data_IF_267434675873
#
_entry.id   IF_267434675873
#
_cell.length_a   1.000
_cell.length_b   1.000
_cell.length_c   1.000
_cell.angle_alpha   90.00
_cell.angle_beta   90.00
_cell.angle_gamma   90.00
#
_symmetry.space_group_name_H-M   'P 1'
#
loop_
_entity.id
_entity.type
_entity.pdbx_description
1 polymer ?
#
# COMPACT_ATOMS: atom_id res chain seq x y z
N UNK A 1 -9.50 33.69 0.91
CA UNK A 1 -9.51 32.15 0.44
C UNK A 1 -10.02 32.36 -1.55
N UNK A 2 -9.63 32.38 -2.06
CA UNK A 2 -10.75 31.18 -2.81
C UNK A 2 -10.57 29.76 -3.27
N UNK A 3 -11.87 29.24 -3.30
CA UNK A 3 -12.17 28.52 -3.92
C UNK A 3 -13.17 28.07 -4.49
N UNK A 4 -12.94 27.04 -5.57
CA UNK A 4 -13.46 26.63 -7.02
C UNK A 4 -14.42 25.64 -6.22
N UNK A 5 -15.77 25.45 -6.17
CA UNK A 5 -16.84 24.94 -5.90
C UNK A 5 -17.26 24.11 -7.12
N UNK A 6 -17.80 22.79 -7.53
CA UNK A 6 -18.09 22.36 -8.61
C UNK A 6 -19.37 22.88 -8.67
N UNK A 7 -19.63 22.67 -9.77
CA UNK A 7 -21.32 23.12 -10.18
C UNK A 7 -22.03 22.22 -11.90
N UNK A 8 -23.14 22.00 -12.00
CA UNK A 8 -23.03 21.46 -13.47
C UNK A 8 -22.46 20.09 -13.84
N UNK A 9 -21.52 20.10 -14.94
CA UNK A 9 -20.94 18.89 -15.58
C UNK A 9 -19.52 18.66 -14.25
N UNK A 10 -19.00 19.58 -13.57
CA UNK A 10 -18.01 19.49 -13.14
C UNK A 10 -18.74 19.70 -11.12
N UNK A 11 -19.54 18.72 -10.97
CA UNK A 11 -20.22 19.00 -9.24
C UNK A 11 -19.13 17.92 -8.41
N UNK A 12 -18.26 16.88 -9.40
CA UNK A 12 -17.51 16.33 -8.66
C UNK A 12 -15.83 17.03 -8.70
N UNK A 13 -15.64 18.27 -9.24
CA UNK A 13 -14.33 18.72 -9.94
C UNK A 13 -13.77 18.24 -11.29
N UNK A 14 -12.99 18.82 -11.47
CA UNK A 14 -12.13 19.09 -12.43
C UNK A 14 -12.11 17.83 -13.05
N UNK A 15 -12.14 16.50 -14.02
CA UNK A 15 -11.59 15.20 -14.21
C UNK A 15 -10.26 15.96 -14.01
N UNK A 16 -9.55 14.82 -13.68
CA UNK A 16 -7.53 14.17 -13.64
C UNK A 16 -7.63 13.04 -15.09
N UNK A 17 -7.92 13.48 -16.25
CA UNK A 17 -7.89 12.26 -17.12
C UNK A 17 -6.77 12.82 -18.06
N UNK A 18 -5.53 13.66 -17.47
CA UNK A 18 -4.59 14.20 -18.75
C UNK A 18 -3.47 14.32 -17.96
N UNK A 19 -2.10 13.92 -18.24
CA UNK A 19 -1.01 13.57 -17.95
C UNK A 19 -0.29 15.14 -17.90
N UNK A 20 -0.57 15.90 -19.13
CA UNK A 20 0.00 17.44 -19.46
C UNK A 20 -1.09 18.60 -19.10
N UNK A 21 -0.41 19.42 -18.46
CA UNK A 21 -1.52 20.64 -18.20
C UNK A 21 -2.43 20.90 -19.70
N UNK A 22 -3.56 21.24 -19.43
CA UNK A 22 -4.52 21.68 -20.03
C UNK A 22 -5.80 22.38 -19.85
N UNK A 23 -5.60 23.60 -19.93
CA UNK A 23 -6.71 24.43 -19.75
C UNK A 23 -8.18 24.26 -19.65
N UNK A 24 -7.90 23.52 -21.42
CA UNK A 24 -10.12 23.27 -21.52
C UNK A 24 -10.27 21.98 -20.45
N UNK A 25 -9.54 20.85 -20.10
CA UNK A 25 -9.66 20.25 -18.97
C UNK A 25 -10.13 20.30 -17.91
N UNK A 26 -8.69 20.59 -17.22
CA UNK A 26 -8.67 21.31 -15.88
C UNK A 26 -7.91 22.25 -15.24
N UNK A 27 -8.08 23.49 -15.95
CA UNK A 27 -7.87 24.83 -15.65
C UNK A 27 -8.50 25.71 -15.18
N UNK A 28 -7.56 26.46 -14.79
CA UNK A 28 -8.77 27.77 -13.46
C UNK A 28 -8.20 29.15 -13.56
N UNK A 29 -9.00 29.87 -13.83
CA UNK A 29 -8.05 31.36 -13.71
C UNK A 29 -8.94 32.46 -11.81
N UNK A 30 -7.63 32.62 -11.54
CA UNK A 30 -7.82 33.59 -10.54
C UNK A 30 -7.06 34.63 -10.27
N UNK A 31 -7.64 35.61 -10.24
CA UNK A 31 -7.63 37.34 -9.84
C UNK A 31 -6.61 37.10 -8.81
N UNK A 32 -5.50 38.10 -9.11
CA UNK A 32 -4.90 38.37 -7.86
C UNK A 32 -4.50 39.71 -8.07
N UNK A 33 -4.26 40.76 -6.63
CA UNK A 33 -4.33 42.13 -6.55
C UNK A 33 -3.21 41.91 -7.05
N UNK A 34 -2.12 42.52 -7.88
CA UNK A 34 -0.91 43.41 -8.29
C UNK A 34 0.01 43.68 -6.73
N UNK A 35 1.26 42.89 -6.62
CA UNK A 35 1.80 43.00 -5.82
C UNK A 35 2.67 42.09 -5.32
N UNK A 36 4.13 41.63 -4.24
CA UNK A 36 4.48 40.40 -4.05
C UNK A 36 3.11 39.77 -2.90
N UNK A 37 3.56 38.43 -3.32
CA UNK A 37 2.63 37.68 -2.63
C UNK A 37 3.08 36.30 -2.56
N UNK A 38 2.87 35.11 -1.60
CA UNK A 38 3.28 34.00 -1.55
C UNK A 38 2.52 33.38 -1.55
N UNK A 39 1.95 32.02 -2.50
CA UNK A 39 0.74 31.40 -2.82
C UNK A 39 0.89 29.56 -1.90
N UNK A 40 0.21 29.58 -0.93
CA UNK A 40 -0.80 28.45 -1.09
C UNK A 40 -1.58 27.91 -1.81
N UNK A 41 -1.41 26.28 -2.37
CA UNK A 41 -2.11 25.86 -3.57
C UNK A 41 -2.61 24.83 -2.72
N UNK A 42 -4.20 24.15 -2.27
CA UNK A 42 -4.26 23.27 -1.98
C UNK A 42 -5.62 22.48 -2.74
N UNK A 43 -4.72 21.49 -3.10
CA UNK A 43 -5.94 20.70 -3.93
C UNK A 43 -6.67 19.74 -3.75
N UNK A 44 -8.23 19.29 -3.52
CA UNK A 44 -8.80 18.45 -2.81
C UNK A 44 -8.87 17.19 -4.31
N UNK A 45 -8.51 16.33 -4.10
CA UNK A 45 -8.46 15.09 -4.81
C UNK A 45 -9.31 14.01 -4.46
N UNK A 46 -10.17 13.75 -5.35
CA UNK A 46 -11.16 12.36 -5.00
C UNK A 46 -11.27 11.46 -6.36
N UNK A 47 -11.09 10.36 -5.32
CA UNK A 47 -11.72 9.26 -6.27
C UNK A 47 -13.09 8.59 -6.23
N UNK A 48 -13.82 8.93 -7.32
CA UNK A 48 -15.71 9.09 -7.40
C UNK A 48 -15.85 7.29 -6.87
N UNK A 49 -15.11 6.38 -7.38
CA UNK A 49 -15.18 4.80 -7.18
C UNK A 49 -14.91 4.31 -5.64
N UNK A 50 -14.02 4.43 -5.07
CA UNK A 50 -13.39 4.42 -3.99
C UNK A 50 -14.26 5.38 -2.71
N UNK A 51 -14.37 6.48 -3.49
CA UNK A 51 -14.96 7.74 -2.30
C UNK A 51 -13.74 8.00 -1.50
N UNK A 52 -12.54 7.96 -1.67
CA UNK A 52 -11.42 8.00 -1.20
C UNK A 52 -11.37 9.45 -1.31
N UNK A 53 -10.76 10.55 -0.29
CA UNK A 53 -10.76 11.88 -0.32
C UNK A 53 -8.96 12.26 0.01
N UNK A 54 -8.53 12.98 -0.49
CA UNK A 54 -7.38 13.75 -0.18
C UNK A 54 -6.80 15.13 -0.64
N UNK A 55 -6.15 15.61 0.36
CA UNK A 55 -5.51 16.95 -0.15
C UNK A 55 -4.08 16.74 -0.22
N UNK A 56 -3.63 17.71 -1.61
CA UNK A 56 -2.10 17.98 -1.94
C UNK A 56 -2.03 19.36 -1.90
N UNK A 57 -1.42 19.65 -1.14
CA UNK A 57 -0.69 20.87 -0.75
C UNK A 57 0.44 21.73 -1.71
N UNK A 58 0.65 22.23 -2.21
CA UNK A 58 1.82 23.40 -3.18
C UNK A 58 2.10 24.63 -2.38
N UNK A 59 3.82 25.04 -2.09
CA UNK A 59 3.74 26.13 -2.10
C UNK A 59 4.59 26.43 -3.01
N UNK A 60 4.09 28.15 -3.24
CA UNK A 60 4.71 28.51 -4.85
C UNK A 60 5.80 29.41 -4.10
N UNK A 61 7.00 30.05 -4.85
CA UNK A 61 7.74 30.47 -3.97
C UNK A 61 7.39 32.45 -4.26
N UNK A 62 7.73 33.18 -3.72
CA UNK A 62 7.45 34.70 -3.77
C UNK A 62 7.25 35.24 -5.12
N UNK A 63 6.39 35.29 -5.54
CA UNK A 63 6.27 35.94 -7.31
C UNK A 63 5.50 37.58 -6.95
N UNK A 64 5.81 38.56 -7.52
CA UNK A 64 5.55 39.98 -7.86
C UNK A 64 4.37 39.66 -8.84
N UNK A 65 3.03 39.87 -9.23
CA UNK A 65 2.18 40.21 -9.82
C UNK A 65 2.25 41.48 -10.21
N UNK A 66 2.31 42.14 -11.51
CA UNK A 66 1.92 42.77 -12.22
C UNK A 66 0.51 43.14 -12.35
N UNK A 67 0.08 44.97 -12.69
CA UNK A 67 -1.08 44.59 -13.29
C UNK A 67 -1.41 44.19 -14.50
N UNK A 68 -2.62 43.24 -15.07
CA UNK A 68 -2.94 43.08 -16.90
C UNK A 68 -1.63 41.74 -17.00
N UNK A 69 -1.24 41.21 -15.66
CA UNK A 69 -0.32 39.82 -16.18
C UNK A 69 -1.38 38.71 -16.07
N UNK A 70 -0.49 38.04 -16.85
CA UNK A 70 -0.60 36.19 -17.22
C UNK A 70 -0.03 35.36 -16.37
N UNK A 71 0.07 34.99 -15.62
CA UNK A 71 1.44 33.86 -14.87
C UNK A 71 0.51 32.75 -14.74
N UNK A 72 1.25 31.96 -15.49
CA UNK A 72 0.58 30.17 -15.76
C UNK A 72 1.44 29.52 -14.33
N UNK A 73 0.32 28.89 -13.56
CA UNK A 73 0.47 28.04 -12.51
C UNK A 73 0.08 26.28 -12.94
N UNK A 74 1.16 25.63 -13.39
CA UNK A 74 1.02 24.11 -14.14
C UNK A 74 0.66 23.59 -12.81
N UNK A 75 -0.28 22.83 -12.60
CA UNK A 75 -0.21 21.50 -11.63
C UNK A 75 0.69 20.19 -11.33
N UNK A 76 1.38 19.68 -10.85
CA UNK A 76 1.88 18.12 -11.47
C UNK A 76 1.45 17.22 -9.66
N UNK A 77 0.47 16.80 -10.09
CA UNK A 77 0.39 15.98 -9.00
C UNK A 77 0.76 14.94 -8.70
N UNK A 78 2.19 14.80 -8.17
CA UNK A 78 2.93 13.63 -7.47
C UNK A 78 2.16 12.64 -6.94
N UNK A 79 1.05 11.82 -7.14
CA UNK A 79 0.97 11.07 -6.16
C UNK A 79 2.07 9.25 -6.18
N UNK A 80 2.31 8.71 -5.86
CA UNK A 80 2.58 7.28 -5.32
C UNK A 80 1.98 6.47 -5.66
N UNK A 81 2.19 6.16 -7.23
CA UNK A 81 1.57 4.80 -7.75
C UNK A 81 2.14 3.54 -7.23
N UNK A 82 1.39 2.15 -5.85
CA UNK A 82 1.79 0.65 -5.96
C UNK A 82 1.38 0.16 -7.20
N UNK A 83 2.06 -0.78 -7.52
CA UNK A 83 1.62 -1.59 -8.44
C UNK A 83 0.41 -2.41 -8.20
N UNK A 84 -0.60 -2.80 -8.84
CA UNK A 84 -1.73 -3.60 -8.66
C UNK A 84 -1.13 -5.21 -8.68
N UNK A 85 0.16 -5.71 -8.70
CA UNK A 85 0.63 -6.99 -9.37
C UNK A 85 1.34 -7.45 -7.66
N UNK A 86 1.92 -8.46 -8.34
CA UNK A 86 2.87 -8.71 -6.53
C UNK A 86 1.84 -9.66 -5.35
N UNK A 87 0.49 -9.91 -5.39
CA UNK A 87 0.18 -10.46 -4.62
C UNK A 87 0.21 -12.36 -4.85
N UNK A 88 0.58 -12.67 -3.90
CA UNK A 88 0.60 -14.35 -3.87
C UNK A 88 0.13 -14.91 -2.93
N UNK A 89 -0.87 -16.22 -3.56
CA UNK A 89 -0.79 -17.05 -2.21
C UNK A 89 0.71 -17.76 -1.46
N UNK A 90 0.40 -17.96 -0.51
CA UNK A 90 1.84 -17.74 0.37
C UNK A 90 3.09 -18.92 -0.68
N UNK A 91 4.32 -18.38 -0.59
CA UNK A 91 5.48 -19.09 -1.26
C UNK A 91 4.75 -19.66 -2.57
N UNK A 92 3.98 -19.58 -3.58
CA UNK A 92 3.70 -19.88 -4.96
C UNK A 92 4.99 -19.16 -5.69
N UNK A 93 4.78 -20.43 -6.93
CA UNK A 93 5.67 -19.83 -8.08
C UNK A 93 5.72 -18.47 -8.89
N UNK A 94 4.47 -18.15 -9.03
CA UNK A 94 3.81 -17.06 -9.68
C UNK A 94 2.36 -16.19 -9.06
N UNK A 95 2.15 -15.34 -9.32
CA UNK A 95 1.38 -14.15 -8.56
C UNK A 95 0.18 -14.43 -8.83
N UNK A 96 -0.78 -14.39 -7.67
CA UNK A 96 -2.09 -14.61 -7.41
C UNK A 96 -2.96 -14.33 -8.80
N UNK A 97 -2.53 -13.52 -9.33
CA UNK A 97 -3.51 -13.11 -10.65
C UNK A 97 -3.11 -13.22 -12.11
N UNK A 98 -1.77 -14.34 -11.87
CA UNK A 98 -1.27 -14.37 -13.60
C UNK A 98 -1.96 -15.49 -14.46
N UNK A 99 -2.24 -14.43 -15.49
CA UNK A 99 -2.92 -14.20 -16.44
C UNK A 99 -4.56 -13.81 -16.41
N UNK A 100 -4.38 -13.16 -15.72
CA UNK A 100 -5.72 -12.37 -15.30
C UNK A 100 -5.86 -11.05 -14.65
N UNK A 101 -4.25 -10.78 -14.60
CA UNK A 101 -4.12 -9.46 -14.17
C UNK A 101 -5.15 -8.26 -14.66
N UNK A 102 -4.98 -6.90 -13.55
CA UNK A 102 -5.77 -6.10 -14.10
C UNK A 102 -5.48 -4.82 -15.31
N UNK A 103 -4.64 -5.44 -15.66
CA UNK A 103 -3.92 -4.45 -16.85
C UNK A 103 -4.13 -5.53 -18.56
N UNK A 104 -4.53 -6.75 -18.03
CA UNK A 104 -5.32 -7.40 -19.37
C UNK A 104 -6.61 -6.90 -19.59
N UNK A 105 -7.57 -5.90 -18.90
CA UNK A 105 -8.68 -5.56 -19.31
C UNK A 105 -9.60 -6.84 -19.56
N UNK A 106 -9.60 -7.94 -19.19
CA UNK A 106 -10.15 -9.22 -19.41
C UNK A 106 -12.07 -8.62 -19.29
N UNK A 107 -13.12 -8.81 -20.37
CA UNK A 107 -14.40 -8.59 -20.16
C UNK A 107 -14.73 -9.76 -19.07
N UNK A 108 -15.96 -9.26 -18.59
CA UNK A 108 -17.22 -10.19 -17.57
C UNK A 108 -16.62 -10.75 -16.23
N UNK A 109 -16.29 -9.62 -15.61
CA UNK A 109 -15.46 -10.09 -14.24
C UNK A 109 -14.72 -11.30 -14.03
N UNK A 110 -13.66 -11.25 -15.40
CA UNK A 110 -12.69 -12.54 -15.05
C UNK A 110 -11.41 -12.11 -14.49
N UNK A 111 -11.15 -10.71 -15.08
CA UNK A 111 -9.89 -10.24 -14.50
C UNK A 111 -9.89 -10.33 -13.04
N UNK A 112 -8.35 -9.63 -12.34
CA UNK A 112 -8.33 -9.22 -11.10
C UNK A 112 -9.17 -7.91 -10.83
N UNK A 113 -10.09 -8.39 -9.82
CA UNK A 113 -10.66 -6.84 -8.91
C UNK A 113 -9.50 -6.10 -8.40
N UNK A 114 -10.06 -4.70 -9.39
CA UNK A 114 -9.41 -3.30 -8.40
C UNK A 114 -9.95 -2.67 -7.19
N UNK A 115 -11.78 -2.81 -7.30
CA UNK A 115 -11.92 -2.44 -5.75
C UNK A 115 -12.65 -3.30 -5.02
N UNK A 116 -12.53 -3.11 -3.85
CA UNK A 116 -13.08 -3.40 -2.10
C UNK A 116 -14.44 -4.29 -2.72
N UNK A 117 -14.48 -5.10 -2.51
CA UNK A 117 -15.97 -6.26 -2.83
C UNK A 117 -15.98 -6.97 -3.79
N UNK A 118 -15.05 -6.50 -5.02
CA UNK A 118 -15.15 -7.19 -6.52
C UNK A 118 -14.62 -8.60 -5.96
N UNK A 119 -15.28 -9.47 -6.66
CA UNK A 119 -14.24 -10.44 -7.13
C UNK A 119 -14.25 -11.05 -8.20
N UNK A 120 -13.29 -12.69 -8.84
CA UNK A 120 -13.36 -13.18 -9.71
C UNK A 120 -13.03 -14.61 -9.91
N UNK A 121 -13.76 -15.63 -9.81
CA UNK A 121 -13.47 -17.05 -9.79
C UNK A 121 -11.74 -17.59 -10.34
N UNK A 122 -11.40 -16.18 -11.20
CA UNK A 122 -9.85 -17.34 -11.65
C UNK A 122 -8.95 -17.09 -10.81
N UNK A 123 -9.14 -17.18 -9.95
CA UNK A 123 -8.16 -17.32 -8.87
C UNK A 123 -7.14 -18.84 -8.87
N UNK A 124 -6.34 -19.04 -7.79
CA UNK A 124 -6.34 -20.35 -8.15
C UNK A 124 -6.95 -21.26 -6.73
N UNK A 125 -7.31 -22.57 -6.83
CA UNK A 125 -8.48 -23.50 -6.26
C UNK A 125 -7.82 -24.77 -5.51
N UNK A 126 -6.41 -24.65 -6.45
CA UNK A 126 -5.57 -26.32 -6.05
C UNK A 126 -4.68 -25.96 -6.88
N UNK A 127 -4.08 -27.15 -6.52
CA UNK A 127 -2.24 -27.25 -6.53
C UNK A 127 -2.34 -27.76 -8.06
N UNK A 128 -3.45 -28.19 -9.20
CA UNK A 128 -3.06 -28.24 -10.29
C UNK A 128 -3.65 -26.66 -11.18
N UNK A 129 -3.83 -25.74 -10.15
CA UNK A 129 -3.39 -24.56 -11.18
C UNK A 129 -2.67 -24.46 -12.17
N UNK A 130 -2.62 -24.40 -13.57
CA UNK A 130 -1.74 -24.61 -14.80
C UNK A 130 -0.89 -22.91 -14.34
N UNK A 131 -0.86 -22.26 -13.96
CA UNK A 131 -0.35 -20.85 -13.94
C UNK A 131 0.51 -20.94 -12.60
N UNK A 132 0.65 -21.70 -11.77
CA UNK A 132 1.36 -22.33 -10.76
C UNK A 132 1.25 -21.21 -9.40
N UNK A 133 -0.03 -20.57 -9.44
CA UNK A 133 -0.13 -19.91 -8.68
C UNK A 133 -0.50 -20.09 -7.17
N UNK A 134 -1.12 -21.41 -7.05
CA UNK A 134 -1.02 -22.32 -5.56
C UNK A 134 -0.38 -22.31 -4.94
N UNK A 135 -0.38 -22.11 -3.46
CA UNK A 135 0.80 -21.84 -2.29
C UNK A 135 1.66 -23.12 -2.30
N UNK A 136 3.08 -23.49 -1.96
CA UNK A 136 3.72 -24.11 -1.58
C UNK A 136 3.26 -24.86 -0.50
N UNK A 137 2.41 -26.10 -1.02
CA UNK A 137 2.20 -27.14 -0.16
C UNK A 137 3.39 -28.08 0.66
N UNK A 138 3.01 -28.12 2.01
CA UNK A 138 4.14 -29.00 2.59
C UNK A 138 3.86 -28.46 4.16
N UNK A 139 4.89 -28.49 5.00
CA UNK A 139 5.61 -28.32 6.54
C UNK A 139 4.40 -29.19 7.37
N UNK A 140 3.88 -28.16 8.31
CA UNK A 140 3.57 -28.54 10.06
C UNK A 140 4.14 -30.02 10.31
N UNK A 141 4.95 -30.05 10.65
CA UNK A 141 5.89 -31.19 11.33
C UNK A 141 7.23 -30.38 11.73
N UNK A 142 6.99 -28.91 12.00
CA UNK A 142 8.28 -28.37 12.62
C UNK A 142 8.47 -26.97 11.32
N UNK A 143 10.01 -26.64 11.44
CA UNK A 143 10.24 -24.99 10.64
C UNK A 143 9.98 -25.79 8.96
N UNK A 144 9.68 -25.11 8.40
CA UNK A 144 9.29 -24.84 6.47
C UNK A 144 9.33 -23.27 6.10
N UNK A 145 10.82 -23.33 5.55
CA UNK A 145 11.11 -22.18 4.70
C UNK A 145 10.33 -21.96 3.91
N UNK A 146 10.89 -20.78 3.14
CA UNK A 146 9.89 -20.57 1.72
C UNK A 146 10.97 -20.64 1.01
N UNK A 147 10.77 -21.18 -0.64
CA UNK A 147 12.02 -21.62 -1.61
C UNK A 147 11.65 -21.02 -2.93
N UNK A 148 10.07 -20.42 -3.06
CA UNK A 148 10.17 -19.70 -3.81
C UNK A 148 9.59 -17.93 -4.00
N UNK A 149 8.90 -17.33 -3.94
CA UNK A 149 8.36 -16.01 -4.07
C UNK A 149 8.33 -15.16 -2.88
N UNK A 150 8.16 -16.27 -1.99
CA UNK A 150 8.50 -15.75 -0.56
C UNK A 150 9.88 -16.06 -0.01
N UNK A 151 11.28 -16.87 -0.53
CA UNK A 151 12.46 -16.96 -0.17
C UNK A 151 13.24 -15.84 0.57
N UNK A 152 13.06 -14.73 -0.42
CA UNK A 152 13.88 -13.56 -0.30
C UNK A 152 12.89 -12.17 0.99
N UNK A 153 12.13 -13.13 1.32
CA UNK A 153 11.25 -12.24 2.47
C UNK A 153 12.02 -12.34 3.69
N UNK A 154 11.30 -11.40 4.56
CA UNK A 154 11.61 -11.32 6.23
C UNK A 154 11.48 -13.09 7.04
N UNK A 155 12.00 -13.41 7.70
CA UNK A 155 11.68 -14.67 8.32
C UNK A 155 10.57 -13.93 9.67
N UNK A 156 9.51 -14.79 10.14
CA UNK A 156 8.54 -14.29 11.13
C UNK A 156 9.78 -13.06 12.08
N UNK A 157 10.53 -13.74 12.78
CA UNK A 157 11.18 -13.42 13.76
C UNK A 157 11.48 -11.72 13.37
N UNK A 158 12.13 -11.74 12.11
CA UNK A 158 12.72 -10.72 11.54
C UNK A 158 10.94 -9.32 11.41
N UNK A 159 10.11 -9.91 11.63
CA UNK A 159 8.58 -9.43 11.30
C UNK A 159 8.52 -8.55 12.85
N UNK A 160 9.08 -9.67 13.65
CA UNK A 160 8.57 -9.18 14.93
C UNK A 160 9.34 -7.61 15.40
N UNK A 161 10.51 -7.86 15.00
CA UNK A 161 11.66 -6.62 15.14
C UNK A 161 11.10 -5.42 14.24
N UNK A 162 11.07 -5.63 13.56
CA UNK A 162 10.04 -4.28 12.66
C UNK A 162 9.25 -3.79 13.46
N UNK A 163 8.09 -4.50 13.79
CA UNK A 163 6.75 -4.72 14.77
C UNK A 163 7.19 -3.89 16.16
N UNK A 164 8.07 -4.29 16.80
CA UNK A 164 7.93 -3.88 18.36
C UNK A 164 9.31 -2.88 18.21
N UNK A 165 10.38 -2.84 17.36
CA UNK A 165 11.75 -2.00 18.02
C UNK A 165 11.60 -1.10 16.02
N UNK A 166 10.66 -1.38 15.24
CA UNK A 166 11.02 -0.59 13.73
C UNK A 166 10.29 0.74 13.92
N UNK A 167 9.57 1.12 15.61
CA UNK A 167 9.07 2.33 15.44
C UNK A 167 8.23 2.73 14.48
N UNK A 168 7.10 1.54 14.34
CA UNK A 168 5.97 1.99 13.85
C UNK A 168 4.66 3.03 13.84
N UNK A 169 5.27 3.89 12.90
CA UNK A 169 4.20 5.08 12.76
C UNK A 169 3.06 4.98 11.85
N UNK A 170 2.00 5.20 12.29
CA UNK A 170 0.46 5.05 11.58
C UNK A 170 0.63 6.38 11.17
N UNK A 171 0.11 6.46 9.65
CA UNK A 171 -0.07 7.57 8.67
C UNK A 171 -1.32 7.32 8.22
N UNK A 172 -2.37 8.05 8.76
CA UNK A 172 -3.74 7.99 8.00
C UNK A 172 -4.11 8.94 6.62
N UNK A 173 -3.16 9.86 6.37
CA UNK A 173 -3.14 10.85 5.59
C UNK A 173 -2.49 10.51 3.99
N UNK A 174 -1.00 9.83 4.00
CA UNK A 174 -0.19 9.68 3.24
C UNK A 174 -0.79 8.70 1.63
N UNK A 175 -1.36 10.00 0.87
CA UNK A 175 -2.16 9.50 -0.34
C UNK A 175 -1.03 8.50 -1.36
N UNK A 176 -1.84 7.88 -2.03
CA UNK A 176 -1.08 6.98 -2.91
C UNK A 176 -2.13 6.55 -3.79
N UNK A 177 -2.21 5.87 -4.85
CA UNK A 177 -2.69 5.05 -5.72
C UNK A 177 -2.26 3.78 -5.90
N UNK A 178 -3.92 3.10 -6.40
CA UNK A 178 -2.96 1.51 -6.92
C UNK A 178 -4.19 1.07 -7.85
N UNK A 179 -3.69 0.03 -8.89
CA UNK A 179 -5.02 0.00 -9.88
C UNK A 179 -5.74 0.78 -10.18
N UNK A 180 -5.80 1.97 -10.85
CA UNK A 180 -6.56 3.20 -10.86
C UNK A 180 -7.24 3.95 -9.92
N UNK A 181 -6.82 3.36 -8.69
CA UNK A 181 -7.89 4.24 -7.60
C UNK A 181 -6.88 5.17 -6.83
N UNK A 182 -7.61 6.07 -6.06
CA UNK A 182 -6.84 6.58 -4.94
C UNK A 182 -7.45 6.26 -3.66
N UNK A 183 -6.51 6.05 -2.96
CA UNK A 183 -6.40 5.54 -1.88
C UNK A 183 -5.13 6.34 -0.74
N UNK A 184 -6.11 6.65 0.76
CA UNK A 184 -4.85 6.65 1.60
C UNK A 184 -4.36 5.87 2.86
N UNK A 185 -3.43 5.69 3.74
CA UNK A 185 -3.03 5.12 4.66
C UNK A 185 -1.93 4.07 4.77
N UNK A 186 -1.37 3.86 5.85
CA UNK A 186 -0.12 3.03 6.43
C UNK A 186 0.80 2.36 6.94
N UNK A 187 1.76 2.41 7.35
CA UNK A 187 2.77 2.43 8.69
C UNK A 187 4.06 3.18 7.68
N UNK A 188 4.88 4.06 8.56
CA UNK A 188 6.43 4.05 8.52
C UNK A 188 7.07 3.18 9.19
N UNK A 189 8.00 2.62 8.88
CA UNK A 189 8.96 1.20 9.90
C UNK A 189 10.27 2.38 9.68
N UNK A 190 11.49 1.87 10.83
CA UNK A 190 12.63 2.06 10.06
C UNK A 190 13.27 0.94 9.56
N UNK A 191 14.28 1.42 9.09
CA UNK A 191 14.87 0.62 8.00
C UNK A 191 15.76 -0.12 8.86
N UNK A 192 16.12 -1.94 8.30
CA UNK A 192 17.08 -2.69 9.19
C UNK A 192 17.87 -2.15 10.06
N UNK A 193 18.58 -1.07 9.62
CA UNK A 193 20.31 -0.49 9.49
C UNK A 193 19.72 0.01 10.77
N UNK A 194 18.84 0.86 11.47
CA UNK A 194 18.19 1.84 12.12
C UNK A 194 17.68 0.68 13.56
N UNK A 195 17.62 -0.26 13.38
CA UNK A 195 16.65 -1.27 14.74
C UNK A 195 17.71 -1.92 15.54
N UNK A 196 18.07 -1.60 16.51
CA UNK A 196 19.03 -1.73 17.26
C UNK A 196 18.74 -3.31 18.21
N UNK A 197 20.11 -3.50 18.22
CA UNK A 197 19.57 -5.39 18.87
C UNK A 197 18.98 -6.05 17.85
N UNK A 198 18.53 -5.84 16.51
CA UNK A 198 18.30 -6.76 15.47
C UNK A 198 18.92 -8.04 15.25
N UNK A 199 18.08 -9.02 15.31
CA UNK A 199 18.30 -10.58 15.26
C UNK A 199 17.43 -11.31 14.53
N UNK A 200 18.15 -11.49 13.58
CA UNK A 200 17.38 -12.42 12.40
C UNK A 200 16.94 -14.12 12.61
N UNK A 201 17.84 -14.59 14.10
CA UNK A 201 17.24 -15.71 14.73
C UNK A 201 16.36 -15.82 15.54
N UNK A 202 16.04 -14.61 16.44
CA UNK A 202 15.35 -15.20 17.19
C UNK A 202 13.98 -13.55 17.56
N UNK A 203 13.40 -13.96 17.31
CA UNK A 203 12.34 -12.56 18.07
C UNK A 203 12.43 -11.70 18.89
N UNK A 204 11.88 -10.50 19.03
CA UNK A 204 11.82 -9.75 19.69
C UNK A 204 12.15 -9.88 21.23
N UNK A 205 11.71 -11.10 22.00
CA UNK A 205 11.19 -11.40 23.03
C UNK A 205 12.67 -12.65 23.33
N UNK A 206 13.29 -12.83 22.10
CA UNK A 206 14.43 -14.06 22.36
C UNK A 206 14.40 -15.24 22.07
N UNK A 207 13.11 -15.69 21.58
CA UNK A 207 12.37 -17.39 21.27
C UNK A 207 12.73 -17.17 20.12
N UNK A 208 12.89 -18.37 19.31
CA UNK A 208 12.41 -18.30 17.64
C UNK A 208 11.33 -18.71 17.66
N UNK A 209 10.50 -17.92 16.91
CA UNK A 209 8.90 -18.30 16.64
C UNK A 209 8.54 -19.06 15.04
N UNK A 210 9.74 -19.15 14.33
CA UNK A 210 9.71 -20.75 13.50
C UNK A 210 9.71 -21.57 13.60
N UNK A 211 9.96 -21.94 15.16
CA UNK A 211 9.67 -23.63 15.68
C UNK A 211 8.47 -23.42 16.55
N UNK A 212 8.02 -22.09 17.29
CA UNK A 212 6.79 -21.90 18.42
C UNK A 212 5.99 -21.02 17.72
N UNK A 213 4.69 -21.71 16.96
CA UNK A 213 3.63 -20.81 16.43
C UNK A 213 3.15 -19.71 17.47
N UNK A 214 3.64 -18.97 17.65
CA UNK A 214 2.81 -17.68 18.36
C UNK A 214 2.55 -16.69 17.28
N UNK A 215 1.53 -15.17 18.05
CA UNK A 215 1.61 -14.34 17.29
C UNK A 215 1.08 -13.20 18.84
N UNK A 216 1.07 -12.17 17.92
CA UNK A 216 1.43 -10.79 18.88
C UNK A 216 1.29 -9.62 18.24
N UNK A 217 0.34 -8.54 18.44
CA UNK A 217 -0.06 -7.22 18.38
C UNK A 217 1.25 -5.96 18.74
N UNK A 218 1.34 -5.04 18.14
CA UNK A 218 2.15 -3.88 19.15
C UNK A 218 1.64 -2.57 18.40
N UNK A 219 1.52 -1.76 19.04
CA UNK A 219 1.19 -0.32 18.03
C UNK A 219 1.62 0.19 17.77
N UNK A 220 1.02 0.91 17.08
CA UNK A 220 2.01 2.22 15.59
C UNK A 220 1.06 3.30 16.75
N UNK A 221 2.49 4.31 16.48
CA UNK A 221 2.51 5.83 16.85
C UNK A 221 1.53 6.32 15.93
N UNK A 222 0.70 7.97 16.57
CA UNK A 222 0.11 8.27 15.38
C UNK A 222 1.22 9.98 15.39
N UNK A 223 2.26 9.73 15.98
CA UNK A 223 3.57 10.13 15.75
C UNK A 223 4.04 10.25 14.17
N UNK A 224 4.10 10.65 13.15
CA UNK A 224 4.96 10.69 11.87
C UNK A 224 6.61 11.04 12.36
N UNK A 225 7.27 10.26 11.34
CA UNK A 225 8.99 10.48 11.59
C UNK A 225 9.16 11.82 10.68
N UNK A 226 10.09 12.53 11.83
CA UNK A 226 10.62 13.94 11.26
C UNK A 226 11.23 13.97 9.99
N UNK A 227 10.80 15.21 9.46
CA UNK A 227 11.27 14.93 7.76
C UNK A 227 12.86 14.79 7.59
N UNK A 228 13.61 15.14 8.67
CA UNK A 228 15.25 15.03 8.84
C UNK A 228 15.42 14.04 8.82
N UNK A 229 14.41 12.87 9.51
CA UNK A 229 14.80 11.37 9.53
C UNK A 229 13.83 10.92 8.07
N UNK A 230 13.75 10.91 7.90
CA UNK A 230 12.58 10.27 7.04
C UNK A 230 13.42 9.32 5.59
N UNK A 231 14.38 9.73 5.21
CA UNK A 231 15.31 8.92 5.11
C UNK A 231 15.55 6.92 5.72
N UNK A 232 15.37 7.20 6.94
CA UNK A 232 15.82 6.48 8.15
C UNK A 232 14.52 5.37 7.86
N UNK A 233 13.29 5.71 7.61
CA UNK A 233 12.09 4.90 7.38
C UNK A 233 11.83 4.58 5.83
N UNK A 234 11.04 3.63 5.89
CA UNK A 234 10.46 2.82 4.79
C UNK A 234 8.69 2.97 4.87
N UNK A 235 8.10 3.28 4.00
CA UNK A 235 6.92 3.24 4.35
C UNK A 235 5.52 1.95 3.70
N UNK A 236 4.87 1.42 4.60
CA UNK A 236 3.89 0.45 4.18
C UNK A 236 2.74 0.51 3.58
N UNK A 237 2.11 0.66 2.54
CA UNK A 237 0.66 0.86 2.10
C UNK A 237 -0.10 -0.01 2.62
N UNK A 238 -1.51 0.59 3.06
CA UNK A 238 -2.84 -0.52 3.09
C UNK A 238 -3.09 -1.01 1.65
N UNK A 239 -2.59 -1.84 1.48
CA UNK A 239 -2.82 -2.09 0.05
C UNK A 239 -3.98 -3.79 -0.54
N UNK A 240 -4.39 -3.88 1.09
CA UNK A 240 -5.20 -4.97 0.98
C UNK A 240 -4.93 -6.25 0.58
N UNK A 241 -5.66 -7.08 0.59
CA UNK A 241 -5.53 -8.77 0.12
C UNK A 241 -6.63 -8.61 -0.52
N UNK A 242 -6.19 -10.57 -1.13
CA UNK A 242 -7.19 -10.71 -1.69
C UNK A 242 -7.73 -12.49 -1.25
N UNK A 243 -8.33 -13.09 -0.66
CA UNK A 243 -9.36 -13.80 -0.66
C UNK A 243 -10.19 -14.88 -1.17
N UNK A 244 -10.14 -15.74 -1.44
CA UNK A 244 -11.36 -16.65 -2.79
C UNK A 244 -11.44 -15.61 -3.81
N UNK A 245 -10.34 -14.95 -4.39
CA UNK A 245 -10.89 -13.61 -5.61
C UNK A 245 -11.41 -12.61 -5.21
N UNK A 246 -12.02 -12.44 -4.13
CA UNK A 246 -12.29 -11.01 -3.98
C UNK A 246 -11.52 -10.18 -3.07
N UNK A 247 -11.21 -8.51 -3.82
CA UNK A 247 -10.38 -7.65 -3.02
C UNK A 247 -11.17 -7.15 -1.73
N UNK A 248 -10.33 -7.20 -0.80
CA UNK A 248 -10.98 -6.81 0.93
C UNK A 248 -9.39 -5.64 1.35
N UNK A 249 -10.22 -4.59 1.88
CA UNK A 249 -9.67 -3.91 2.78
C UNK A 249 -8.01 -2.87 2.23
N UNK A 250 -8.62 -3.10 1.18
CA UNK A 250 -7.40 -1.47 -0.07
C UNK A 250 -8.39 -0.07 0.97
N UNK A 251 -7.20 0.34 2.08
CA UNK A 251 -6.75 2.06 2.14
C UNK A 251 -7.12 1.62 3.92
N UNK A 252 -7.30 0.69 4.34
CA UNK A 252 -7.80 -0.10 5.20
C UNK A 252 -6.67 -1.23 5.92
N UNK A 253 -6.30 -1.99 5.71
CA UNK A 253 -5.10 -2.35 6.14
C UNK A 253 -4.33 -3.17 4.91
N UNK A 254 -2.82 -3.82 5.62
CA UNK A 254 -1.96 -3.96 5.16
C UNK A 254 -1.59 -5.46 4.73
N UNK A 255 -1.69 -6.35 3.92
CA UNK A 255 -0.59 -7.61 4.63
C UNK A 255 0.07 -8.50 3.41
N UNK A 256 1.27 -8.88 4.17
CA UNK A 256 2.63 -8.82 3.47
C UNK A 256 3.44 -10.01 4.22
N UNK A 257 3.50 -11.29 3.44
CA UNK A 257 3.85 -12.75 3.60
C UNK A 257 5.51 -12.35 3.98
N UNK A 258 5.63 -13.20 5.29
CA UNK A 258 7.03 -13.49 5.65
C UNK A 258 7.71 -14.82 4.67
N UNK A 259 8.79 -15.33 4.83
CA UNK A 259 9.77 -16.55 4.67
C UNK A 259 9.17 -17.81 5.28
N UNK A 260 8.16 -17.64 6.56
CA UNK A 260 8.27 -18.67 7.49
C UNK A 260 7.23 -19.08 7.53
N UNK A 261 6.57 -20.47 7.30
CA UNK A 261 5.33 -20.92 7.29
C UNK A 261 5.22 -21.48 9.04
N UNK A 262 3.68 -21.65 9.81
CA UNK A 262 3.20 -22.15 10.88
C UNK A 262 4.20 -23.76 11.04
N UNK A 263 4.90 -23.73 12.38
CA UNK A 263 5.69 -24.91 12.27
C UNK A 263 4.57 -26.17 12.71
N UNK A 264 3.44 -25.89 12.97
CA UNK A 264 2.09 -26.86 13.47
C UNK A 264 1.27 -27.56 11.98
N UNK A 265 1.44 -26.34 11.68
CA UNK A 265 0.46 -26.48 10.39
C UNK A 265 0.62 -26.58 9.16
N UNK A 266 0.27 -27.25 8.31
CA UNK A 266 0.81 -27.06 7.05
C UNK A 266 0.25 -26.20 6.07
N UNK A 267 -0.82 -25.77 5.99
CA UNK A 267 -1.65 -24.65 5.48
C UNK A 267 -1.37 -23.28 6.01
N UNK A 268 -0.82 -23.06 6.67
CA UNK A 268 -1.01 -21.80 7.77
C UNK A 268 0.72 -21.37 7.47
N UNK A 269 0.97 -19.78 6.75
CA UNK A 269 2.24 -19.22 7.10
C UNK A 269 1.79 -17.75 7.95
N UNK A 270 3.05 -17.20 8.28
CA UNK A 270 3.40 -15.81 9.28
C UNK A 270 3.10 -14.96 8.32
N UNK A 271 2.28 -13.67 8.13
CA UNK A 271 2.27 -12.71 7.89
C UNK A 271 2.53 -11.10 8.66
N UNK A 272 2.93 -10.21 8.52
CA UNK A 272 3.04 -8.95 9.09
C UNK A 272 1.66 -8.41 8.85
N UNK A 273 0.73 -7.89 9.38
CA UNK A 273 -0.13 -7.09 9.03
C UNK A 273 -0.45 -6.08 9.41
N UNK A 274 -0.37 -4.64 8.71
CA UNK A 274 -0.75 -3.44 9.68
C UNK A 274 -2.23 -2.68 9.27
N UNK A 275 -2.68 -1.84 9.80
CA UNK A 275 -4.01 -1.25 10.32
C UNK A 275 -4.46 -1.24 11.62
N UNK A 276 -5.56 -0.10 11.44
CA UNK A 276 -6.63 0.51 12.82
C UNK A 276 -5.06 0.83 13.68
N UNK A 277 -4.58 1.59 13.81
CA UNK A 277 -3.01 1.89 14.46
C UNK A 277 -1.98 0.79 15.41
N UNK A 278 -2.06 -0.41 14.66
CA UNK A 278 -1.31 -1.98 14.99
C UNK A 278 -0.56 -2.28 13.92
N UNK A 279 0.26 -3.10 14.49
CA UNK A 279 1.24 -3.93 13.69
C UNK A 279 1.01 -5.35 14.34
N UNK A 280 0.98 -6.14 13.43
CA UNK A 280 0.33 -7.38 13.67
C UNK A 280 1.47 -8.08 13.16
N UNK A 281 2.47 -9.84 14.11
CA UNK A 281 3.21 -10.42 13.46
C UNK A 281 1.88 -11.94 13.92
N UNK A 282 0.96 -12.05 12.45
CA UNK A 282 0.41 -13.57 12.68
C UNK A 282 0.45 -14.51 11.96
N UNK A 283 -1.11 -15.13 12.04
CA UNK A 283 -0.37 -16.30 11.10
C UNK A 283 -2.51 -16.67 10.48
N UNK A 284 -1.63 -16.85 8.96
CA UNK A 284 -2.96 -17.41 8.10
C UNK A 284 -3.52 -18.17 7.16
N UNK A 285 -3.96 -18.72 6.75
CA UNK A 285 -4.53 -19.78 5.98
C UNK A 285 -3.76 -18.87 4.49
N UNK A 286 -2.68 -19.96 3.54
CA UNK A 286 -1.44 -19.77 2.71
C UNK A 286 -2.45 -19.35 1.48
N UNK A 287 -3.56 -19.72 1.56
CA UNK A 287 -4.60 -19.53 0.03
C UNK A 287 -4.68 -17.73 -0.06
N UNK A 288 -4.52 -17.11 1.26
CA UNK A 288 -4.75 -15.70 0.73
C UNK A 288 -3.76 -15.13 0.07
N UNK A 289 -4.15 -13.98 -1.03
CA UNK A 289 -3.31 -13.33 -1.51
C UNK A 289 -2.45 -11.67 -1.02
N UNK A 290 -1.91 -12.15 -0.30
CA UNK A 290 -0.91 -11.28 0.58
C UNK A 290 0.42 -10.27 -0.98
N UNK A 291 0.60 -9.71 -0.09
CA UNK A 291 2.14 -8.71 -0.96
C UNK A 291 3.25 -9.47 -0.47
N UNK A 292 3.80 -9.66 -1.98
CA UNK A 292 5.30 -10.19 -1.23
C UNK A 292 6.16 -8.77 -1.18
N UNK A 293 6.86 -8.37 -0.41
CA UNK A 293 7.46 -7.10 -0.62
C UNK A 293 8.24 -7.24 0.21
N UNK A 294 9.53 -6.59 0.17
CA UNK A 294 11.08 -6.86 0.97
C UNK A 294 10.69 -5.29 1.82
N UNK A 295 10.99 -6.44 3.07
CA UNK A 295 11.50 -5.00 4.20
C UNK A 295 12.47 -4.65 3.70
N UNK A 296 12.96 -3.06 4.43
CA UNK A 296 14.47 -2.23 3.99
C UNK A 296 15.25 -2.21 5.40
#
# INVERSE_FOLDING_TARGET
MLTTKGSGSYVNGFPLTNTSANLTTNGSYMIIKPGTHTLRIRYWVKDVASGVEGTITKFIPSHTFAKNEYVNMEADLQIKNYDGDHYYMWDAEEQYWKGYEWTKHLAGNTGQPTLNGNSSSNYAQSSSDLNHRYYHTGGGSGRFDATHSCAGLPNVNEMTWYAAKGDPCWDVDELWTTMGHLYKGGTWFKKKSQISGYNPNTAVDGTDWRTNANSRSWPASYILPDAADAGNYFYLPCLGFYSDGEQYAVGVSGCYWSSSADPRYGIIAYHLSIGGNSVYVDRHTRDFGYRTEALQ
#
